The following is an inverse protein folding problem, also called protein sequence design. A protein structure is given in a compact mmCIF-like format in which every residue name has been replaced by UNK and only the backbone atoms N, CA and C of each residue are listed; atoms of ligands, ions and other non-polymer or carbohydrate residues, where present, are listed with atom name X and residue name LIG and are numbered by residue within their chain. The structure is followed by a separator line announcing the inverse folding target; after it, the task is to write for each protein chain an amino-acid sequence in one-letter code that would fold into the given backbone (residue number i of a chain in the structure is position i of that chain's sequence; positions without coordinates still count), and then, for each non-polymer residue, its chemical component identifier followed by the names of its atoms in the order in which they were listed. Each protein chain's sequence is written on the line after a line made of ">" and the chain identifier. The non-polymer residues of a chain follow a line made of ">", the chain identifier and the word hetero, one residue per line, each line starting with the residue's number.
data_IF_186650965484
#
_entry.id   IF_186650965484
#
_cell.length_a   1.000
_cell.length_b   1.000
_cell.length_c   1.000
_cell.angle_alpha   90.00
_cell.angle_beta   90.00
_cell.angle_gamma   90.00
#
_symmetry.space_group_name_H-M   'P 1'
#
loop_
_entity.id
_entity.type
_entity.pdbx_description
1 polymer ?
#
# COMPACT_ATOMS: atom_id res chain seq x y z
N UNK A 1 -14.66 -13.69 15.34
CA UNK A 1 -13.53 -13.28 14.82
C UNK A 1 -13.26 -11.57 15.10
N UNK A 2 -12.15 -11.40 14.62
CA UNK A 2 -11.89 -9.66 15.26
C UNK A 2 -12.20 -9.11 13.82
N UNK A 3 -12.76 -8.11 14.05
CA UNK A 3 -13.49 -7.00 13.48
C UNK A 3 -12.49 -6.30 12.49
N UNK A 4 -11.93 -6.43 11.10
CA UNK A 4 -11.30 -5.58 10.18
C UNK A 4 -11.52 -4.73 9.64
N UNK A 5 -11.14 -3.78 10.14
CA UNK A 5 -11.09 -2.25 9.30
C UNK A 5 -10.25 -1.96 8.32
N UNK A 6 -10.39 -1.20 7.49
CA UNK A 6 -9.95 -0.64 5.92
C UNK A 6 -10.14 0.44 5.40
N UNK A 7 -8.71 1.11 5.79
CA UNK A 7 -9.10 2.89 5.49
C UNK A 7 -8.71 2.89 4.25
N UNK A 8 -10.19 3.60 2.65
CA UNK A 8 -10.31 3.52 1.47
C UNK A 8 -9.77 4.80 0.94
N UNK A 9 -8.71 5.62 0.65
CA UNK A 9 -8.39 6.26 -0.48
C UNK A 9 -9.75 6.32 -1.26
N UNK A 10 -10.88 7.06 -1.59
CA UNK A 10 -12.31 7.32 -1.81
C UNK A 10 -11.77 7.84 -3.05
N UNK A 11 -10.86 9.22 -3.90
CA UNK A 11 -10.18 9.98 -4.18
C UNK A 11 -9.42 9.36 -5.43
N UNK A 12 -8.59 8.52 -4.50
CA UNK A 12 -7.33 8.12 -5.59
C UNK A 12 -7.73 7.36 -7.01
N UNK A 13 -6.53 7.15 -7.97
CA UNK A 13 -6.34 6.69 -9.40
C UNK A 13 -7.29 8.03 -10.12
N UNK A 14 -7.14 7.48 -11.37
CA UNK A 14 -7.29 7.98 -12.65
C UNK A 14 -9.40 8.47 -12.48
N UNK A 15 -10.02 6.75 -12.08
CA UNK A 15 -11.43 7.34 -12.31
C UNK A 15 -11.92 7.64 -10.71
N UNK A 16 -11.14 7.22 -9.65
CA UNK A 16 -11.84 7.96 -8.25
C UNK A 16 -12.73 7.26 -7.58
N UNK A 17 -13.80 7.75 -7.52
CA UNK A 17 -15.58 7.47 -6.70
C UNK A 17 -16.00 6.25 -7.63
N UNK A 18 -16.12 6.69 -8.80
CA UNK A 18 -16.70 5.63 -9.96
C UNK A 18 -16.02 4.29 -9.93
N UNK A 19 -14.61 3.92 -9.19
CA UNK A 19 -14.35 2.42 -9.31
C UNK A 19 -14.45 2.25 -7.80
N UNK A 20 -13.58 3.23 -6.70
CA UNK A 20 -13.51 3.26 -5.28
C UNK A 20 -14.52 2.15 -4.59
N UNK A 21 -16.09 3.40 -4.88
CA UNK A 21 -17.29 3.13 -4.55
C UNK A 21 -17.83 1.72 -4.60
N UNK A 22 -17.73 1.20 -6.06
CA UNK A 22 -18.04 -0.06 -6.76
C UNK A 22 -17.57 -1.24 -6.11
N UNK A 23 -16.26 -0.70 -5.85
CA UNK A 23 -14.88 -2.02 -5.47
C UNK A 23 -15.29 -2.18 -3.63
N UNK A 24 -15.52 -1.78 -3.08
CA UNK A 24 -16.12 -1.44 -1.38
C UNK A 24 -17.55 -2.22 -1.75
N UNK A 25 -18.07 -1.77 -2.88
CA UNK A 25 -19.68 -2.88 -2.33
C UNK A 25 -19.15 -4.03 -2.54
N UNK A 26 -18.65 -4.35 -3.60
CA UNK A 26 -18.03 -5.64 -3.57
C UNK A 26 -16.76 -6.70 -2.62
N UNK A 27 -16.14 -5.70 -1.92
CA UNK A 27 -15.39 -6.29 -0.92
C UNK A 27 -16.76 -6.61 0.56
N UNK A 28 -17.44 -5.47 0.80
CA UNK A 28 -18.35 -6.00 1.37
C UNK A 28 -19.24 -7.50 1.49
N UNK A 29 -19.33 -7.42 0.32
CA UNK A 29 -20.28 -8.83 -0.19
C UNK A 29 -19.51 -10.27 0.33
N UNK A 30 -17.69 -10.10 -0.47
CA UNK A 30 -17.48 -11.07 -0.26
C UNK A 30 -17.12 -11.27 1.09
N UNK A 31 -16.63 -10.35 1.91
CA UNK A 31 -16.08 -10.05 3.39
C UNK A 31 -16.86 -9.73 4.26
N UNK A 32 -18.03 -10.99 5.35
CA UNK A 32 -18.38 -10.15 5.94
C UNK A 32 -17.58 -9.64 7.35
N UNK A 33 -16.02 -10.01 7.70
CA UNK A 33 -15.83 -9.75 8.61
C UNK A 33 -15.14 -8.33 8.29
N UNK A 34 -15.10 -7.37 7.04
CA UNK A 34 -14.65 -6.39 7.26
C UNK A 34 -15.25 -5.27 7.01
N UNK A 35 -14.85 -3.72 7.81
CA UNK A 35 -15.68 -2.65 7.56
C UNK A 35 -14.61 -1.72 7.14
N UNK A 36 -15.47 -0.72 6.66
CA UNK A 36 -14.52 -0.25 5.64
C UNK A 36 -14.92 2.02 6.05
N UNK A 37 -13.78 2.38 5.90
CA UNK A 37 -13.80 3.68 6.26
C UNK A 37 -13.16 4.18 4.96
N UNK A 38 -14.26 4.69 4.31
CA UNK A 38 -14.36 5.60 3.21
C UNK A 38 -13.93 7.01 3.24
N UNK A 39 -13.29 7.30 2.67
CA UNK A 39 -12.60 9.00 3.23
C UNK A 39 -12.04 9.62 1.53
N UNK A 40 -12.84 10.78 1.43
CA UNK A 40 -12.96 11.49 0.43
C UNK A 40 -13.51 12.94 0.27
N UNK A 41 -13.84 13.45 -0.20
CA UNK A 41 -14.62 15.18 -0.68
C UNK A 41 -15.82 14.38 0.11
N UNK A 42 -16.67 15.09 1.23
CA UNK A 42 -17.78 15.10 1.81
C UNK A 42 -18.65 14.67 1.01
N UNK A 43 -18.83 15.83 0.44
CA UNK A 43 -20.56 15.98 -0.37
C UNK A 43 -20.43 15.31 -2.13
N UNK A 44 -19.41 15.16 -2.39
CA UNK A 44 -19.13 14.36 -3.87
C UNK A 44 -19.07 12.45 -3.28
N UNK A 45 -18.57 12.27 -1.97
CA UNK A 45 -18.18 10.90 -1.71
C UNK A 45 -19.83 10.46 -1.26
N UNK A 46 -20.05 11.37 -0.18
CA UNK A 46 -21.72 11.64 0.21
C UNK A 46 -22.93 10.84 -0.96
N UNK A 47 -22.81 11.52 -1.92
CA UNK A 47 -23.68 11.58 -3.02
C UNK A 47 -23.26 9.85 -3.43
N UNK A 48 -22.08 9.72 -4.18
CA UNK A 48 -21.43 8.48 -4.35
C UNK A 48 -21.57 7.20 -3.88
N UNK A 49 -22.30 7.65 -1.98
CA UNK A 49 -22.44 6.02 -1.72
C UNK A 49 -23.73 6.11 -1.25
N UNK A 50 -24.69 7.07 -1.53
CA UNK A 50 -26.36 7.08 -1.59
C UNK A 50 -26.16 6.30 -2.93
N UNK A 51 -25.76 6.49 -3.47
CA UNK A 51 -26.20 5.94 -5.70
C UNK A 51 -26.09 4.48 -5.03
N UNK A 52 -25.21 4.20 -4.52
CA UNK A 52 -24.68 2.90 -4.46
C UNK A 52 -25.45 2.26 -3.68
N UNK A 53 -26.64 2.84 -2.52
CA UNK A 53 -27.22 2.25 -1.44
C UNK A 53 -25.91 1.95 -0.45
N UNK A 54 -24.76 2.74 -0.41
CA UNK A 54 -23.73 2.17 1.09
C UNK A 54 -23.58 3.19 2.39
N UNK A 55 -24.38 4.34 1.63
CA UNK A 55 -24.93 5.62 2.59
C UNK A 55 -25.58 4.80 4.12
N UNK A 56 -26.64 3.89 4.46
CA UNK A 56 -26.72 3.04 5.80
C UNK A 56 -25.78 2.28 5.89
N UNK A 57 -25.22 1.60 5.31
CA UNK A 57 -24.14 0.42 5.35
C UNK A 57 -23.78 0.08 6.47
N UNK A 58 -24.00 -0.55 7.69
CA UNK A 58 -23.27 -0.50 8.98
C UNK A 58 -22.09 -0.86 9.20
N UNK A 59 -21.32 -1.46 8.04
CA UNK A 59 -20.16 -1.47 7.91
C UNK A 59 -19.16 -0.31 7.05
N UNK A 60 -19.87 0.56 7.03
CA UNK A 60 -19.28 1.59 6.00
C UNK A 60 -19.10 3.05 6.69
N UNK A 61 -18.30 3.64 6.96
CA UNK A 61 -18.26 4.85 7.36
C UNK A 61 -17.37 6.44 6.41
N UNK A 62 -18.01 6.76 6.47
CA UNK A 62 -17.28 8.29 5.83
C UNK A 62 -16.24 9.41 6.70
N UNK A 63 -15.55 9.27 6.01
CA UNK A 63 -14.01 10.32 6.44
C UNK A 63 -14.02 11.37 5.73
N UNK A 64 -13.87 12.35 6.14
CA UNK A 64 -14.62 14.17 5.22
C UNK A 64 -12.71 13.85 5.14
N UNK A 65 -12.46 14.65 3.84
CA UNK A 65 -10.68 15.38 3.17
C UNK A 65 -11.38 16.07 2.59
N UNK A 66 -10.40 16.94 2.34
CA UNK A 66 -10.75 18.29 1.54
C UNK A 66 -9.99 18.53 0.27
N UNK A 67 -8.76 17.84 0.42
CA UNK A 67 -7.76 17.97 -0.48
C UNK A 67 -7.82 16.41 -1.28
N UNK A 68 -7.02 16.28 -2.73
CA UNK A 68 -7.43 14.99 -3.10
C UNK A 68 -5.57 15.35 -3.77
N UNK A 69 -4.67 14.32 -3.59
CA UNK A 69 -3.42 14.19 -4.45
C UNK A 69 -3.76 13.65 -5.72
N UNK A 70 -3.45 13.84 -7.21
CA UNK A 70 -3.32 13.72 -8.24
C UNK A 70 -2.16 12.93 -8.94
N UNK A 71 -2.50 12.12 -9.57
CA UNK A 71 -1.56 11.04 -10.22
C UNK A 71 -0.47 11.85 -10.70
N UNK A 72 -0.20 13.32 -11.28
CA UNK A 72 0.31 14.05 -11.67
C UNK A 72 1.36 15.07 -10.45
N UNK A 73 1.31 15.17 -9.12
CA UNK A 73 1.18 15.96 -8.37
C UNK A 73 2.93 15.53 -7.73
N UNK A 74 3.67 16.36 -7.57
CA UNK A 74 4.97 16.03 -7.39
C UNK A 74 4.94 15.59 -5.83
N UNK A 75 5.44 14.32 -5.39
CA UNK A 75 5.36 13.66 -3.93
C UNK A 75 5.82 15.02 -2.73
N UNK A 76 6.72 16.10 -3.25
CA UNK A 76 6.70 17.01 -1.86
C UNK A 76 5.30 17.99 -2.18
N UNK A 77 4.64 18.03 -2.88
CA UNK A 77 3.25 18.27 -3.15
C UNK A 77 2.14 17.44 -2.25
N UNK A 78 2.06 16.32 -2.18
CA UNK A 78 1.02 15.37 -2.05
C UNK A 78 1.66 15.44 -0.36
N UNK A 79 2.91 15.43 0.27
CA UNK A 79 3.77 15.53 1.72
C UNK A 79 3.49 17.08 2.46
N UNK A 80 4.07 18.03 1.71
CA UNK A 80 3.12 18.92 2.67
C UNK A 80 2.60 20.08 2.04
N UNK A 81 1.95 19.96 1.09
CA UNK A 81 1.01 20.79 0.43
C UNK A 81 -0.66 20.38 1.16
N UNK A 82 -0.41 19.04 0.00
CA UNK A 82 -1.48 18.44 0.89
C UNK A 82 -1.69 17.35 1.99
N UNK A 83 -1.98 17.91 2.99
CA UNK A 83 -2.24 17.89 4.58
C UNK A 83 -3.79 17.36 4.54
N UNK A 84 -4.52 17.68 4.29
CA UNK A 84 -5.59 17.06 4.27
C UNK A 84 -6.89 16.51 3.06
N UNK A 85 -5.41 15.55 2.00
CA UNK A 85 -5.88 14.69 1.32
C UNK A 85 -6.38 13.65 1.81
N UNK A 86 -7.21 13.26 0.74
CA UNK A 86 -8.05 11.75 1.16
C UNK A 86 -6.99 10.41 1.54
N UNK A 87 -6.08 10.70 0.87
CA UNK A 87 -4.71 9.58 0.96
C UNK A 87 -4.53 9.72 2.09
N UNK A 88 -3.76 11.02 3.14
CA UNK A 88 -2.97 11.04 4.11
C UNK A 88 -3.99 10.93 4.75
N UNK A 89 -5.68 11.36 4.92
CA UNK A 89 -6.34 10.90 6.16
C UNK A 89 -6.56 9.54 6.01
N UNK A 90 -6.96 8.75 5.11
CA UNK A 90 -6.84 7.44 5.03
C UNK A 90 -5.81 6.61 5.89
N UNK A 91 -4.38 7.09 5.44
CA UNK A 91 -2.84 6.95 6.08
C UNK A 91 -3.10 7.13 7.51
N UNK A 92 -3.76 8.52 8.01
CA UNK A 92 -3.50 8.87 9.73
C UNK A 92 -4.67 7.82 9.94
N UNK A 93 -5.65 7.11 9.35
CA UNK A 93 -7.18 6.32 10.32
C UNK A 93 -5.97 5.31 11.04
N UNK A 94 -4.98 4.73 10.02
CA UNK A 94 -4.25 3.40 10.24
C UNK A 94 -2.87 3.79 11.50
N UNK A 95 -2.51 4.98 11.14
CA UNK A 95 -1.56 5.64 12.78
C UNK A 95 -2.21 6.13 14.08
N UNK A 96 -4.15 6.35 14.06
CA UNK A 96 -5.03 6.63 14.95
C UNK A 96 -5.50 5.12 15.43
N UNK A 97 -4.72 4.11 14.81
CA UNK A 97 -5.24 2.84 15.31
C UNK A 97 -6.98 2.31 14.75
N UNK A 98 -7.55 3.29 13.63
CA UNK A 98 -8.82 3.25 13.49
C UNK A 98 -9.37 2.55 12.67
N UNK A 99 -7.83 2.01 11.70
CA UNK A 99 -8.17 0.54 10.66
C UNK A 99 -6.55 0.36 10.64
N UNK A 100 -7.02 -0.86 9.97
CA UNK A 100 -5.35 -2.17 10.22
C UNK A 100 -4.91 -1.81 8.74
N UNK A 101 -5.54 -1.36 7.81
CA UNK A 101 -4.89 -1.04 7.04
C UNK A 101 -5.40 0.77 5.98
N UNK A 102 -4.35 0.98 5.00
CA UNK A 102 -4.89 1.84 4.57
C UNK A 102 -4.77 1.76 2.77
N UNK A 103 -5.29 1.38 2.22
CA UNK A 103 -5.97 1.29 0.73
C UNK A 103 -5.99 2.58 -0.44
N UNK A 104 -5.22 2.55 -1.61
CA UNK A 104 -4.94 3.93 -1.99
C UNK A 104 -4.35 3.50 -3.86
N UNK A 105 -5.45 3.39 -4.32
CA UNK A 105 -5.15 3.65 -5.73
C UNK A 105 -4.42 4.70 -6.84
N UNK A 106 -4.01 5.33 -6.28
CA UNK A 106 -3.85 6.37 -6.30
C UNK A 106 -1.79 6.73 -6.65
N UNK A 107 -1.15 8.14 -6.66
CA UNK A 107 0.21 8.13 -6.93
C UNK A 107 0.58 7.20 -5.71
N UNK A 108 1.69 6.59 -6.48
CA UNK A 108 2.56 5.51 -5.87
C UNK A 108 3.85 6.20 -4.85
N UNK A 109 4.12 7.18 -5.31
CA UNK A 109 5.22 8.29 -5.28
C UNK A 109 4.89 8.94 -3.95
N UNK A 110 3.68 9.05 -3.88
CA UNK A 110 2.97 9.91 -2.62
C UNK A 110 2.56 9.15 -1.55
N UNK A 111 2.03 7.92 -2.26
CA UNK A 111 1.49 6.80 -0.82
C UNK A 111 2.45 6.59 -0.28
N UNK A 112 3.50 5.87 -1.02
CA UNK A 112 5.09 5.70 -0.45
C UNK A 112 5.37 6.67 0.50
N UNK A 113 5.54 7.85 0.04
CA UNK A 113 6.14 9.38 1.20
C UNK A 113 5.54 9.35 1.84
N UNK A 114 4.03 9.66 2.06
CA UNK A 114 2.61 10.16 2.88
C UNK A 114 3.15 9.07 3.87
N UNK A 115 3.00 7.75 3.72
CA UNK A 115 3.44 6.60 4.73
C UNK A 115 4.12 6.15 5.38
N UNK A 116 5.33 6.50 4.71
CA UNK A 116 6.59 6.84 6.09
C UNK A 116 6.94 7.53 6.68
N UNK A 117 6.31 9.02 6.46
CA UNK A 117 6.23 10.56 7.23
C UNK A 117 5.59 9.77 8.07
N UNK A 118 4.08 9.45 7.95
CA UNK A 118 3.31 9.21 8.78
C UNK A 118 3.26 8.11 9.98
N UNK A 119 4.07 7.13 9.80
CA UNK A 119 3.60 5.64 10.18
C UNK A 119 4.81 5.35 10.54
N UNK A 120 6.29 5.88 9.87
CA UNK A 120 7.53 5.60 10.25
C UNK A 120 7.65 4.29 9.62
N UNK A 121 8.90 4.04 9.79
CA UNK A 121 9.37 2.49 9.62
C UNK A 121 9.92 2.38 10.90
N UNK A 122 9.78 0.77 10.94
CA UNK A 122 10.25 -0.06 12.12
C UNK A 122 12.14 0.14 12.32
N UNK A 123 12.41 0.00 13.36
CA UNK A 123 13.58 0.01 13.82
C UNK A 123 14.47 -0.63 13.17
N UNK A 124 15.42 -0.70 12.50
CA UNK A 124 16.36 -1.09 11.49
C UNK A 124 15.68 -1.49 10.06
N UNK A 125 14.56 -0.56 9.72
CA UNK A 125 14.47 -0.54 8.44
C UNK A 125 14.31 0.95 7.90
N UNK A 126 15.29 1.13 6.76
CA UNK A 126 15.95 2.10 6.42
C UNK A 126 14.91 2.65 5.27
N UNK A 127 13.80 2.17 4.87
CA UNK A 127 12.75 2.29 3.75
C UNK A 127 11.90 1.68 3.07
N UNK A 128 10.99 1.76 3.74
CA UNK A 128 9.65 0.57 3.02
C UNK A 128 9.70 0.48 1.47
N UNK A 129 9.33 -0.43 0.66
CA UNK A 129 9.51 -1.49 -0.77
C UNK A 129 7.81 -1.66 -0.74
N UNK A 130 7.98 -1.75 -2.45
CA UNK A 130 6.86 -1.79 -3.11
C UNK A 130 6.71 -3.74 -2.93
N UNK A 131 6.01 -4.37 -2.43
CA UNK A 131 6.30 -6.03 -2.54
C UNK A 131 4.76 -6.36 -3.53
N UNK A 132 4.73 -6.93 -4.50
CA UNK A 132 4.42 -7.92 -4.89
C UNK A 132 4.19 -9.44 -5.19
N UNK A 133 3.11 -10.28 -5.59
CA UNK A 133 3.10 -11.41 -6.05
C UNK A 133 3.23 -11.45 -7.61
N UNK A 134 4.11 -12.41 -7.89
CA UNK A 134 4.51 -12.42 -9.69
C UNK A 134 4.26 -13.77 -9.69
N UNK A 135 3.12 -14.20 -11.10
CA UNK A 135 3.19 -15.63 -11.16
C UNK A 135 4.53 -16.02 -11.41
N UNK A 136 4.26 -17.81 -11.77
CA UNK A 136 5.56 -18.45 -12.05
C UNK A 136 4.86 -19.70 -12.49
N UNK A 137 5.94 -20.51 -13.15
CA UNK A 137 5.26 -21.80 -13.81
C UNK A 137 4.74 -22.81 -12.81
N UNK A 138 4.57 -22.53 -11.26
CA UNK A 138 4.49 -23.70 -10.07
C UNK A 138 3.93 -22.61 -9.51
N UNK A 139 3.37 -21.57 -9.16
CA UNK A 139 2.89 -20.88 -8.24
C UNK A 139 3.00 -19.40 -8.45
N UNK A 140 3.83 -18.31 -7.28
CA UNK A 140 3.93 -17.20 -7.38
C UNK A 140 4.92 -16.77 -6.62
N UNK A 141 5.61 -15.89 -7.10
CA UNK A 141 7.04 -15.45 -6.18
C UNK A 141 6.65 -14.09 -5.98
N UNK A 142 7.22 -13.77 -4.58
CA UNK A 142 7.29 -12.29 -4.10
C UNK A 142 8.58 -11.38 -4.71
N UNK A 143 8.12 -10.21 -5.37
CA UNK A 143 9.37 -9.25 -5.84
C UNK A 143 9.23 -8.45 -5.08
N UNK A 144 10.58 -7.80 -4.53
CA UNK A 144 10.65 -6.75 -3.41
C UNK A 144 12.14 -5.92 -4.53
N UNK A 145 12.31 -4.60 -4.72
CA UNK A 145 11.38 -3.74 -4.19
C UNK A 145 10.83 -3.64 -5.89
N UNK A 146 9.72 -2.90 -6.64
CA UNK A 146 9.24 -2.35 -7.74
C UNK A 146 8.85 -1.34 -8.08
N UNK A 147 10.04 -0.38 -7.80
CA UNK A 147 10.49 1.12 -8.18
C UNK A 147 9.87 1.85 -7.32
N UNK A 148 9.74 1.71 -5.72
CA UNK A 148 9.50 2.52 -4.55
C UNK A 148 10.63 3.38 -4.49
N UNK A 149 11.56 2.50 -4.42
CA UNK A 149 13.26 3.41 -4.60
C UNK A 149 13.88 3.41 -5.50
N UNK A 150 14.85 4.29 -6.18
CA UNK A 150 15.43 4.20 -7.39
C UNK A 150 16.68 3.50 -7.39
N UNK A 151 16.97 3.74 -6.32
CA UNK A 151 18.54 3.67 -5.51
C UNK A 151 18.63 2.86 -4.48
N UNK A 152 19.25 1.76 -4.16
CA UNK A 152 19.22 1.01 -3.20
C UNK A 152 20.52 0.62 -2.93
N UNK A 153 21.24 0.91 -1.24
CA UNK A 153 22.60 0.60 -1.34
C UNK A 153 21.77 -1.44 -1.01
N UNK A 154 23.45 -2.03 -0.76
CA UNK A 154 23.16 -3.59 -0.09
C UNK A 154 22.80 -3.51 0.81
N UNK A 155 22.85 -2.55 2.02
CA UNK A 155 21.97 -3.14 3.34
C UNK A 155 20.52 -2.84 3.08
N UNK A 156 19.43 -2.09 1.65
CA UNK A 156 18.49 -1.78 1.67
C UNK A 156 18.38 -2.99 0.86
N UNK A 157 18.95 -3.79 -0.01
CA UNK A 157 18.78 -4.91 -0.45
C UNK A 157 18.37 -6.25 0.43
N UNK A 158 19.38 -6.10 1.36
CA UNK A 158 19.48 -6.91 2.55
C UNK A 158 17.98 -6.97 3.64
N UNK A 159 17.77 -5.40 3.87
CA UNK A 159 16.52 -5.13 4.63
C UNK A 159 15.06 -5.46 3.85
N UNK A 160 14.86 -5.72 2.36
CA UNK A 160 14.17 -6.44 1.29
C UNK A 160 13.87 -7.74 1.67
N UNK A 161 14.96 -8.19 1.59
CA UNK A 161 14.98 -9.72 1.57
C UNK A 161 14.41 -9.99 2.81
N UNK A 162 14.51 -9.52 4.32
CA UNK A 162 14.08 -9.93 5.80
C UNK A 162 12.72 -9.56 5.61
N UNK A 163 12.45 -8.58 4.67
CA UNK A 163 10.96 -8.10 4.96
C UNK A 163 10.30 -9.21 4.19
N UNK A 164 10.47 -8.95 2.99
CA UNK A 164 10.01 -10.34 1.75
C UNK A 164 9.86 -11.95 2.52
N UNK A 165 10.77 -12.11 3.02
CA UNK A 165 10.55 -13.49 3.79
C UNK A 165 9.37 -13.61 5.16
N UNK A 166 9.32 -12.10 5.95
CA UNK A 166 8.17 -11.98 6.85
C UNK A 166 7.20 -12.21 5.98
N UNK A 167 6.95 -11.42 5.01
CA UNK A 167 5.58 -11.85 4.01
C UNK A 167 5.33 -12.79 3.35
N UNK A 168 6.36 -13.44 3.00
CA UNK A 168 6.14 -14.69 2.62
C UNK A 168 5.40 -15.95 4.55
N UNK A 169 6.62 -15.92 4.80
CA UNK A 169 5.93 -16.48 6.33
C UNK A 169 4.50 -16.19 6.55
N UNK A 170 4.06 -14.97 6.76
CA UNK A 170 2.77 -14.11 7.13
C UNK A 170 1.56 -14.40 6.02
N UNK A 171 1.68 -14.40 4.90
CA UNK A 171 0.76 -14.70 3.65
C UNK A 171 0.78 -16.02 3.14
N UNK A 172 1.73 -16.73 2.96
CA UNK A 172 2.06 -18.20 2.52
C UNK A 172 2.35 -18.78 3.13
N UNK A 173 2.57 -19.07 4.90
CA UNK A 173 2.54 -20.34 5.96
C UNK A 173 4.09 -20.77 5.47
N UNK A 174 4.82 -20.09 4.69
CA UNK A 174 6.16 -21.06 4.17
C UNK A 174 7.34 -20.39 5.56
N UNK A 175 7.33 -21.14 6.31
CA UNK A 175 8.55 -20.86 7.77
C UNK A 175 9.41 -20.60 7.14
N UNK A 176 10.58 -20.94 6.32
CA UNK A 176 11.73 -21.05 5.70
C UNK A 176 11.73 -20.61 4.08
N UNK A 177 11.18 -19.36 3.26
CA UNK A 177 11.51 -19.12 1.88
C UNK A 177 12.71 -18.75 2.04
N UNK A 178 13.05 -19.72 0.80
CA UNK A 178 14.03 -19.45 -0.30
C UNK A 178 14.17 -17.68 -0.71
N UNK A 179 15.05 -16.99 -0.54
CA UNK A 179 15.42 -15.77 -0.95
C UNK A 179 15.96 -15.66 -2.12
N UNK A 180 16.26 -14.92 -3.13
CA UNK A 180 17.75 -14.83 -4.25
C UNK A 180 17.62 -13.35 -4.26
N UNK A 181 18.84 -12.88 -5.01
CA UNK A 181 18.78 -11.29 -5.39
C UNK A 181 18.52 -11.61 -7.07
N UNK A 182 17.81 -10.58 -7.38
CA UNK A 182 17.81 -10.32 -8.93
C UNK A 182 18.88 -9.91 -9.69
N UNK A 183 19.91 -10.88 -10.63
CA UNK A 183 20.61 -10.46 -11.37
C UNK A 183 20.83 -10.84 -12.85
N UNK A 184 21.60 -10.30 -13.62
CA UNK A 184 21.76 -10.50 -14.92
C UNK A 184 22.18 -11.77 -15.23
N UNK A 185 22.64 -13.01 -14.63
CA UNK A 185 23.08 -14.11 -14.81
C UNK A 185 22.95 -15.10 -13.29
N UNK A 186 23.59 -16.26 -13.37
CA UNK A 186 23.53 -17.37 -12.29
C UNK A 186 25.13 -17.44 -11.99
N UNK A 187 26.16 -16.44 -12.88
CA UNK A 187 27.39 -17.06 -12.68
C UNK A 187 28.10 -15.89 -11.31
N UNK A 188 29.39 -16.39 -10.87
CA UNK A 188 29.36 -15.49 -9.67
C UNK A 188 29.93 -14.28 -10.04
N UNK A 189 30.40 -14.62 -11.45
CA UNK A 189 31.00 -12.88 -11.80
C UNK A 189 30.30 -11.62 -12.64
N UNK A 190 28.57 -12.59 -12.44
CA UNK A 190 28.22 -11.56 -12.67
C UNK A 190 27.25 -10.28 -11.73
N UNK A 191 26.15 -9.14 -12.22
CA UNK A 191 25.90 -8.56 -11.26
C UNK A 191 26.96 -7.44 -11.17
N UNK A 192 26.42 -6.51 -10.43
CA UNK A 192 27.25 -5.00 -10.35
C UNK A 192 27.80 -5.11 -8.79
N UNK A 193 28.93 -4.28 -8.48
CA UNK A 193 28.96 -4.27 -6.86
C UNK A 193 28.09 -4.81 -5.73
N UNK A 194 26.96 -3.96 -5.77
CA UNK A 194 25.79 -3.68 -4.87
C UNK A 194 25.50 -5.13 -4.69
N UNK A 195 25.11 -5.94 -5.97
CA UNK A 195 24.34 -7.05 -5.63
C UNK A 195 25.88 -7.96 -4.94
N UNK A 196 26.56 -8.31 -5.52
CA UNK A 196 27.80 -8.83 -4.77
C UNK A 196 28.10 -8.89 -3.27
N UNK A 197 27.61 -7.57 -2.79
CA UNK A 197 28.28 -7.24 -1.19
C UNK A 197 26.61 -7.11 -1.02
N UNK A 198 25.62 -7.25 -1.42
CA UNK A 198 24.59 -7.54 -0.33
C UNK A 198 24.25 -9.21 -0.79
N UNK A 199 25.24 -9.83 -1.29
CA UNK A 199 24.91 -11.46 -1.25
C UNK A 199 25.93 -11.79 -0.05
N UNK A 200 27.10 -11.15 0.38
CA UNK A 200 28.04 -11.72 1.45
C UNK A 200 26.89 -11.36 2.30
#
# INVERSE_FOLDING_TARGET
>A
MAQLTLAVDAMGGDAGLPVTVPAVAELLRRHEEVSVLMVGQQDALASALNKAGLDQHPRVSLVAASEVVTMDDPVTVALRGKRDSSMRVAINQVRDGQAQAAVSAGNTGALMAVSRFVLKTLPGVDRPAICTAIPTRTGHCHMLDLGANVDSEPEHLLQFALMGAAVVRAVDAVEKPRVALLNIGEEDIKGNEQIKQAAL
#
